data_IF_209406398568
#
_entry.id   IF_209406398568
#
_cell.length_a   1.000
_cell.length_b   1.000
_cell.length_c   1.000
_cell.angle_alpha   90.00
_cell.angle_beta   90.00
_cell.angle_gamma   90.00
#
_symmetry.space_group_name_H-M   'P 1'
#
loop_
_entity.id
_entity.type
_entity.pdbx_description
1 polymer ?
#
# COMPACT_ATOMS: atom_id res chain seq x y z
N UNK A 1 -6.77 15.45 18.92
CA UNK A 1 -7.90 15.63 17.91
C UNK A 1 -7.53 15.85 16.87
N UNK A 2 -7.74 15.48 15.64
CA UNK A 2 -9.04 14.25 16.06
C UNK A 2 -8.21 12.98 15.59
N UNK A 3 -8.31 11.98 16.18
CA UNK A 3 -8.08 10.67 15.51
C UNK A 3 -9.49 10.25 14.42
N UNK A 4 -9.71 10.99 13.71
CA UNK A 4 -10.52 11.34 12.62
C UNK A 4 -9.52 11.29 11.15
N UNK A 5 -8.49 11.20 10.73
CA UNK A 5 -7.79 10.99 9.15
C UNK A 5 -8.74 9.91 8.66
N UNK A 6 -8.63 10.17 7.14
CA UNK A 6 -8.94 9.02 6.55
C UNK A 6 -7.65 8.34 6.20
N UNK A 7 -7.31 6.99 5.89
CA UNK A 7 -6.87 6.58 5.19
C UNK A 7 -6.64 5.83 4.01
N UNK A 8 -6.54 6.19 2.89
CA UNK A 8 -6.69 5.67 1.68
C UNK A 8 -5.39 4.61 0.93
N UNK A 9 -6.30 3.55 0.77
CA UNK A 9 -5.94 2.36 0.31
C UNK A 9 -5.97 2.02 -0.92
N UNK A 10 -4.71 2.05 -1.66
CA UNK A 10 -3.92 1.24 -3.28
C UNK A 10 -3.76 0.28 -3.05
N UNK A 11 -4.14 -0.50 -3.95
CA UNK A 11 -3.32 -1.63 -4.79
C UNK A 11 -2.41 -1.07 -5.79
N UNK A 12 -0.99 -1.08 -5.38
CA UNK A 12 -0.11 -1.32 -6.38
C UNK A 12 0.47 -2.40 -7.16
N UNK A 13 0.57 -2.55 -8.31
CA UNK A 13 1.40 -3.76 -9.11
C UNK A 13 2.16 -2.89 -9.75
N UNK A 14 3.89 -3.83 -9.37
CA UNK A 14 4.69 -3.86 -10.09
C UNK A 14 4.91 -4.13 -11.25
N UNK A 15 4.88 -3.23 -12.61
CA UNK A 15 5.30 -4.00 -13.65
C UNK A 15 6.21 -3.93 -14.85
N UNK A 16 6.96 -4.96 -15.04
CA UNK A 16 7.96 -4.92 -15.62
C UNK A 16 7.83 -5.40 -16.75
N UNK A 17 7.44 -4.02 -17.83
CA UNK A 17 7.54 -3.70 -19.53
C UNK A 17 9.02 -4.36 -20.03
N UNK A 18 8.92 -5.36 -20.52
CA UNK A 18 10.40 -5.56 -21.35
C UNK A 18 10.26 -4.69 -22.58
N UNK A 19 10.81 -3.37 -22.71
CA UNK A 19 10.90 -2.57 -23.45
C UNK A 19 11.77 -3.43 -24.73
N UNK A 20 10.97 -3.32 -26.12
CA UNK A 20 11.31 -4.10 -27.06
C UNK A 20 12.29 -3.39 -27.89
N UNK A 21 13.38 -2.69 -27.50
CA UNK A 21 14.40 -1.84 -27.64
C UNK A 21 15.44 -1.86 -26.64
N UNK A 22 16.70 -2.11 -27.17
CA UNK A 22 17.98 -2.11 -26.52
C UNK A 22 18.09 -0.73 -25.80
N UNK A 23 18.00 -0.33 -25.18
CA UNK A 23 18.98 0.18 -24.12
C UNK A 23 18.75 -0.41 -22.32
N UNK A 24 19.49 -0.82 -21.51
CA UNK A 24 19.72 -1.08 -20.26
C UNK A 24 19.22 -0.02 -19.10
N UNK A 25 17.70 0.24 -19.47
CA UNK A 25 16.97 1.20 -18.68
C UNK A 25 15.50 0.06 -18.17
N UNK A 26 15.42 -0.77 -17.15
CA UNK A 26 14.12 -1.35 -16.33
C UNK A 26 13.90 -0.57 -15.96
N UNK A 27 13.14 0.65 -16.07
CA UNK A 27 12.01 1.21 -15.11
C UNK A 27 10.85 0.19 -14.72
N UNK A 28 10.84 0.09 -13.47
CA UNK A 28 10.05 -0.52 -12.94
C UNK A 28 9.17 0.52 -12.71
N UNK A 29 7.83 0.09 -12.85
CA UNK A 29 6.33 1.32 -12.95
C UNK A 29 5.82 0.35 -12.06
N UNK A 30 5.06 1.19 -10.95
CA UNK A 30 4.19 0.51 -10.39
C UNK A 30 2.82 1.36 -10.62
N UNK A 31 1.76 0.72 -11.34
CA UNK A 31 0.01 0.80 -11.52
C UNK A 31 -0.40 0.95 -10.55
N UNK A 32 -0.75 2.28 -9.34
CA UNK A 32 -1.75 2.10 -8.52
C UNK A 32 -3.35 2.08 -8.90
N UNK A 33 -4.10 1.51 -7.92
CA UNK A 33 -5.75 1.84 -7.80
C UNK A 33 -5.77 1.57 -6.42
N UNK A 34 -6.73 2.59 -6.26
CA UNK A 34 -8.00 3.13 -4.93
C UNK A 34 -8.95 1.83 -5.06
N UNK A 35 -8.03 1.02 -3.97
CA UNK A 35 -9.34 -0.15 -3.96
C UNK A 35 -9.75 0.54 -2.64
N UNK A 36 -9.99 1.21 -1.69
CA UNK A 36 -10.79 2.08 -0.59
C UNK A 36 -10.26 2.72 0.27
N UNK A 37 -11.39 3.57 1.13
CA UNK A 37 -10.75 4.51 2.31
C UNK A 37 -11.06 3.90 3.19
N UNK A 38 -10.22 3.57 4.75
CA UNK A 38 -10.66 3.26 6.00
C UNK A 38 -10.64 4.46 6.91
N UNK A 39 -11.33 4.70 8.17
CA UNK A 39 -10.97 5.59 9.35
C UNK A 39 -9.21 5.18 9.79
N UNK A 40 -8.79 6.01 10.67
CA UNK A 40 -7.16 5.58 10.97
C UNK A 40 -7.41 4.62 11.97
N UNK A 41 -8.72 5.26 12.82
CA UNK A 41 -8.99 3.80 13.79
C UNK A 41 -9.38 2.70 13.27
N UNK A 42 -10.21 2.15 12.29
CA UNK A 42 -10.01 0.89 11.67
C UNK A 42 -8.64 0.29 11.25
N UNK A 43 -7.83 1.07 10.62
CA UNK A 43 -6.71 1.29 10.53
C UNK A 43 -5.87 0.34 11.48
N UNK A 44 -5.88 1.18 12.66
CA UNK A 44 -5.16 0.74 13.79
C UNK A 44 -5.71 -0.60 14.60
N UNK A 45 -6.75 -1.14 14.18
CA UNK A 45 -7.06 -2.02 14.71
C UNK A 45 -6.97 -3.04 13.66
N UNK A 46 -6.17 -3.20 12.46
CA UNK A 46 -5.93 -4.27 11.37
C UNK A 46 -3.97 -4.35 11.45
N UNK A 47 -4.14 -3.10 11.54
CA UNK A 47 -2.24 -2.82 11.29
C UNK A 47 -1.49 -3.24 12.34
N UNK A 48 -0.58 -4.21 12.25
CA UNK A 48 0.49 -4.35 13.41
C UNK A 48 1.35 -2.96 13.71
N UNK A 49 1.63 -2.20 15.03
CA UNK A 49 1.43 -1.00 15.91
C UNK A 49 2.78 -0.44 15.27
N UNK A 50 3.98 -1.25 14.85
CA UNK A 50 4.87 -0.71 13.91
C UNK A 50 4.39 -0.44 13.04
N UNK A 51 3.82 -0.67 11.95
CA UNK A 51 3.31 -0.18 10.23
C UNK A 51 2.13 0.65 11.06
N UNK A 52 1.70 0.89 12.27
CA UNK A 52 0.90 2.05 12.84
C UNK A 52 1.13 3.29 12.65
N UNK A 53 2.22 3.36 13.61
CA UNK A 53 3.03 4.22 13.88
C UNK A 53 4.07 4.79 12.84
N UNK A 54 4.52 4.08 11.45
CA UNK A 54 5.41 4.86 10.41
C UNK A 54 4.24 5.34 9.36
N UNK A 55 2.97 4.73 9.59
CA UNK A 55 1.78 5.47 8.89
C UNK A 55 1.53 6.99 9.14
N UNK A 56 1.49 6.91 10.63
CA UNK A 56 1.24 8.09 11.33
C UNK A 56 2.49 9.30 11.50
N UNK A 57 3.50 9.03 11.14
CA UNK A 57 4.63 9.68 11.27
C UNK A 57 5.42 9.95 9.88
N UNK A 58 5.22 8.99 8.98
CA UNK A 58 5.29 8.99 7.54
C UNK A 58 3.93 9.51 6.83
N UNK A 59 2.93 9.79 7.12
CA UNK A 59 1.77 9.91 6.79
C UNK A 59 1.72 9.12 5.34
N UNK A 60 2.46 7.95 5.31
CA UNK A 60 2.26 7.11 4.10
C UNK A 60 3.24 5.54 4.52
N UNK A 61 2.94 4.48 3.93
CA UNK A 61 2.88 3.46 4.09
C UNK A 61 2.61 2.10 2.82
N UNK A 62 4.09 1.36 2.69
CA UNK A 62 3.79 0.13 1.57
C UNK A 62 4.04 -0.97 2.37
N UNK A 63 3.20 -1.63 2.31
CA UNK A 63 3.14 -3.49 2.77
C UNK A 63 3.12 -4.39 1.83
N UNK A 64 4.02 -4.96 1.90
CA UNK A 64 4.44 -6.35 0.55
C UNK A 64 4.06 -7.83 1.63
N UNK A 65 3.52 -7.66 2.59
CA UNK A 65 3.19 -8.71 3.05
C UNK A 65 1.69 -9.47 2.95
N UNK A 66 1.55 -10.22 2.26
CA UNK A 66 -0.03 -10.94 2.14
C UNK A 66 -0.84 -10.87 3.23
N UNK A 67 -0.02 -11.94 4.58
CA UNK A 67 -0.88 -11.48 5.59
C UNK A 67 -1.16 -10.63 6.51
N UNK A 68 -0.39 -9.24 6.20
CA UNK A 68 -0.98 -7.55 7.00
C UNK A 68 -1.93 -7.50 6.15
N UNK A 69 -1.59 -7.92 4.44
CA UNK A 69 -2.50 -7.24 3.48
C UNK A 69 -4.23 -7.65 3.51
N UNK A 70 -3.98 -9.29 4.21
CA UNK A 70 -5.23 -10.15 4.03
C UNK A 70 -6.17 -9.29 5.19
N UNK A 71 -5.66 -8.48 6.02
CA UNK A 71 -6.23 -8.12 7.25
C UNK A 71 -6.96 -6.75 7.39
N UNK A 72 -6.39 -6.13 6.23
CA UNK A 72 -6.31 -4.64 5.65
C UNK A 72 -8.09 -4.93 4.73
N UNK A 73 -7.61 -5.34 3.57
CA UNK A 73 -8.84 -6.13 2.24
C UNK A 73 -8.60 -7.45 2.01
N UNK A 74 -9.34 -8.11 1.45
CA UNK A 74 -9.63 -9.32 1.04
C UNK A 74 -8.85 -9.63 0.33
N UNK A 75 -7.75 -9.12 -0.13
CA UNK A 75 -6.61 -9.65 -1.53
C UNK A 75 -5.60 -10.17 -1.57
N UNK A 76 -4.97 -10.66 -2.17
CA UNK A 76 -3.61 -11.20 -2.04
C UNK A 76 -2.82 -10.08 -3.29
N UNK A 77 -1.74 -9.62 -2.58
CA UNK A 77 -0.79 -8.72 -3.70
C UNK A 77 0.26 -9.70 -5.00
N UNK A 78 0.21 -10.37 -3.81
CA UNK A 78 1.42 -11.72 -4.38
C UNK A 78 3.24 -10.90 -5.04
N UNK A 79 3.98 -11.67 -5.03
CA UNK A 79 5.08 -11.31 -5.22
C UNK A 79 5.41 -9.85 -6.12
N UNK A 80 4.51 -9.39 -7.04
CA UNK A 80 4.78 -8.09 -7.26
C UNK A 80 3.45 -7.26 -7.44
N UNK A 81 3.06 -7.30 -6.14
CA UNK A 81 1.97 -6.28 -5.84
C UNK A 81 2.20 -6.07 -4.31
N UNK A 82 1.73 -4.75 -3.71
CA UNK A 82 1.57 -4.25 -2.58
C UNK A 82 0.75 -3.22 -2.23
N UNK A 83 0.44 -3.13 -0.84
CA UNK A 83 -0.68 -1.71 -0.73
C UNK A 83 0.07 -0.83 -0.23
N UNK A 84 -0.74 0.45 -0.81
CA UNK A 84 0.13 1.85 -0.31
C UNK A 84 -1.20 2.58 0.45
N UNK A 85 -0.66 2.68 1.46
CA UNK A 85 -1.41 3.31 2.46
C UNK A 85 -1.04 4.97 3.15
N UNK A 86 -2.56 6.00 2.36
CA UNK A 86 -1.79 7.36 2.58
C UNK A 86 -2.97 7.46 3.74
N UNK A 87 -2.63 8.58 4.29
CA UNK A 87 -3.19 9.33 5.50
C UNK A 87 -3.84 10.72 4.64
N UNK A 88 -5.19 10.85 5.16
CA UNK A 88 -5.73 12.39 4.66
C UNK A 88 -6.44 13.28 5.60
#
# INVERSE_FOLDING_TARGET
MPDSGIVKIYYCKIKEEQQVFSRHHISMFSICRVVGSKSLEEIKNVLPQEYYEQLVSNGEIEIFDDDIVSNIIPITVGEKGYLRLVLE
#
